data_IF_705672228502
#
_entry.id   IF_705672228502
#
_cell.length_a   1.000
_cell.length_b   1.000
_cell.length_c   1.000
_cell.angle_alpha   90.00
_cell.angle_beta   90.00
_cell.angle_gamma   90.00
#
_symmetry.space_group_name_H-M   'P 1'
#
loop_
_entity.id
_entity.type
_entity.pdbx_description
1 polymer ?
#
# COMPACT_ATOMS: atom_id res chain seq x y z
N UNK A 1 0.51 5.35 15.12
CA UNK A 1 0.48 5.82 13.41
C UNK A 1 0.03 4.82 12.28
N UNK A 2 -0.95 5.60 11.88
CA UNK A 2 -1.40 4.72 10.59
C UNK A 2 -0.95 4.61 9.18
N UNK A 3 -0.07 3.57 9.27
CA UNK A 3 0.64 3.63 7.85
C UNK A 3 -0.46 3.70 6.53
N UNK A 4 -1.60 2.64 6.78
CA UNK A 4 -2.64 2.94 5.63
C UNK A 4 -2.94 4.48 5.47
N UNK A 5 -3.00 4.77 6.14
CA UNK A 5 -3.40 6.55 5.83
C UNK A 5 -2.24 7.32 5.07
N UNK A 6 -1.01 6.90 5.90
CA UNK A 6 0.26 7.69 4.81
C UNK A 6 0.46 6.91 3.70
N UNK A 7 0.68 5.37 3.16
CA UNK A 7 0.92 5.13 2.45
C UNK A 7 -0.30 5.45 1.08
N UNK A 8 -1.62 5.37 1.53
CA UNK A 8 -3.01 5.63 0.69
C UNK A 8 -2.77 7.35 0.29
N UNK A 9 -2.05 8.36 0.96
CA UNK A 9 -1.58 9.52 0.58
C UNK A 9 -0.33 9.18 -0.40
N UNK A 10 0.66 9.02 -0.06
CA UNK A 10 1.96 8.38 -1.27
C UNK A 10 1.20 8.03 -2.66
N UNK A 11 0.18 6.95 -2.24
CA UNK A 11 -0.09 6.47 -3.90
C UNK A 11 -1.07 7.45 -4.58
N UNK A 12 -1.70 8.04 -3.79
CA UNK A 12 -2.99 9.09 -4.37
C UNK A 12 -2.14 9.79 -4.87
N UNK A 13 -1.10 10.61 -4.21
CA UNK A 13 0.06 11.32 -4.78
C UNK A 13 1.04 11.16 -5.96
N UNK A 14 0.60 9.91 -6.16
CA UNK A 14 1.74 9.03 -7.24
C UNK A 14 3.43 9.48 -7.20
N UNK A 15 3.35 9.39 -5.67
CA UNK A 15 4.54 9.54 -4.93
C UNK A 15 5.06 8.08 -4.95
N UNK A 16 4.09 7.21 -4.76
CA UNK A 16 4.31 5.44 -4.48
C UNK A 16 3.96 4.90 -5.96
N UNK A 17 4.63 3.58 -5.89
CA UNK A 17 4.39 2.96 -7.12
C UNK A 17 3.88 1.45 -6.01
N UNK A 18 2.74 0.76 -6.82
CA UNK A 18 2.32 -0.46 -6.59
C UNK A 18 3.24 -1.58 -5.61
N UNK A 19 4.63 -1.37 -6.61
CA UNK A 19 5.52 -1.98 -5.64
C UNK A 19 6.01 -1.65 -4.32
N UNK A 20 5.60 -0.50 -4.02
CA UNK A 20 6.19 0.08 -3.30
C UNK A 20 5.11 -0.11 -1.81
N UNK A 21 3.80 0.08 -2.22
CA UNK A 21 3.04 -0.58 -1.34
C UNK A 21 3.13 -1.87 -1.48
N UNK A 22 3.52 -2.63 -1.98
CA UNK A 22 3.46 -4.09 -2.06
C UNK A 22 4.68 -4.11 -0.70
N UNK A 23 5.38 -3.76 -1.16
CA UNK A 23 7.23 -3.31 -0.24
C UNK A 23 6.54 -3.35 1.53
N UNK A 24 5.63 -2.04 1.48
CA UNK A 24 4.66 -2.00 2.68
C UNK A 24 3.96 -3.11 3.12
N UNK A 25 3.26 -4.10 2.44
CA UNK A 25 2.95 -5.27 2.74
C UNK A 25 4.22 -6.20 3.26
N UNK A 26 5.06 -6.43 2.80
CA UNK A 26 6.36 -7.07 3.12
C UNK A 26 7.04 -7.03 4.50
N UNK A 27 6.82 -5.09 4.63
CA UNK A 27 7.28 -5.12 5.87
C UNK A 27 6.71 -5.23 7.27
N UNK A 28 5.23 -6.01 6.81
CA UNK A 28 4.26 -5.66 7.53
C UNK A 28 3.51 -4.33 8.49
N UNK A 29 3.80 -2.78 7.35
CA UNK A 29 3.35 -1.98 7.50
C UNK A 29 1.34 -1.89 7.58
N UNK A 30 0.88 -2.53 6.13
CA UNK A 30 -0.01 -2.71 6.14
C UNK A 30 -0.72 -4.30 5.77
N UNK A 31 -1.97 -4.62 5.70
CA UNK A 31 -2.32 -5.98 5.73
C UNK A 31 -2.48 -5.89 3.87
N UNK A 32 -2.86 -7.28 3.25
CA UNK A 32 -3.47 -7.27 1.82
C UNK A 32 -4.47 -6.94 1.50
N UNK A 33 -5.09 -6.95 2.23
CA UNK A 33 -6.47 -6.22 2.58
C UNK A 33 -6.63 -4.57 1.89
N UNK A 34 -5.67 -3.88 2.82
CA UNK A 34 -5.09 -2.54 3.07
C UNK A 34 -4.50 -2.14 1.66
N UNK A 35 -4.04 -3.44 1.17
CA UNK A 35 -3.05 -2.50 -0.49
C UNK A 35 -4.14 -2.40 -1.64
N UNK A 36 -4.91 -3.74 -1.30
CA UNK A 36 -6.37 -3.82 -2.13
C UNK A 36 -6.98 -3.03 -2.38
N UNK A 37 -7.30 -2.37 -0.58
CA UNK A 37 -7.72 -0.84 -0.60
C UNK A 37 -7.20 0.73 -1.43
N UNK A 38 -5.84 0.60 -1.04
CA UNK A 38 -5.25 1.73 -1.87
C UNK A 38 -4.63 1.41 -3.34
N UNK A 39 -4.36 0.04 -3.55
CA UNK A 39 -4.12 -0.08 -5.27
C UNK A 39 -5.14 -0.43 -5.97
N UNK A 40 -6.61 -0.64 -5.59
CA UNK A 40 -7.61 -1.04 -6.51
C UNK A 40 -7.29 -2.88 -6.72
N UNK A 41 -6.18 -3.26 -6.77
CA UNK A 41 -5.61 -4.62 -7.23
C UNK A 41 -5.37 -5.64 -5.99
N UNK A 42 -5.55 -7.25 -6.33
CA UNK A 42 -5.09 -8.14 -5.18
C UNK A 42 -3.81 -7.91 -4.70
N UNK A 43 -3.60 -8.00 -4.14
CA UNK A 43 -2.06 -8.29 -3.67
C UNK A 43 -1.39 -9.32 -4.42
N UNK A 44 -0.57 -9.92 -5.47
CA UNK A 44 0.10 -10.73 -6.16
C UNK A 44 1.49 -10.52 -5.50
N UNK A 45 2.19 -12.12 -4.49
CA UNK A 45 3.39 -12.19 -4.20
C UNK A 45 4.35 -12.03 -5.27
#
# INVERSE_FOLDING_TARGET
MNWFNIIKWFYEGKLWTKEQVADAVRCGKISNKEYKEVTGEEYIE
#
